data_IF_393191981360
#
_entry.id   IF_393191981360
#
_cell.length_a   1.000
_cell.length_b   1.000
_cell.length_c   1.000
_cell.angle_alpha   90.00
_cell.angle_beta   90.00
_cell.angle_gamma   90.00
#
_symmetry.space_group_name_H-M   'P 1'
#
loop_
_entity.id
_entity.type
_entity.pdbx_description
1 polymer ?
#
# COMPACT_ATOMS: atom_id res chain seq x y z
N UNK A 1 -38.46 20.50 1.61
CA UNK A 1 -38.11 18.95 1.71
C UNK A 1 -37.05 19.80 3.01
N UNK A 2 -37.61 19.31 4.13
CA UNK A 2 -36.19 19.53 5.17
C UNK A 2 -35.14 17.89 5.23
N UNK A 3 -33.92 18.70 4.96
CA UNK A 3 -32.83 17.20 4.94
C UNK A 3 -33.11 16.72 6.36
N UNK A 4 -33.49 15.31 6.47
CA UNK A 4 -33.86 14.80 7.91
C UNK A 4 -32.58 15.07 8.66
N UNK A 5 -32.44 15.26 9.83
CA UNK A 5 -31.48 15.82 10.48
C UNK A 5 -30.74 14.34 10.92
N UNK A 6 -31.36 13.54 11.09
CA UNK A 6 -30.43 12.13 11.43
C UNK A 6 -29.62 11.99 9.90
N UNK A 7 -29.97 12.05 8.84
CA UNK A 7 -29.01 12.13 7.57
C UNK A 7 -28.03 13.12 7.70
N UNK A 8 -27.62 13.74 8.50
CA UNK A 8 -26.99 14.63 8.49
C UNK A 8 -25.89 14.48 9.87
N UNK A 9 -26.37 13.82 11.10
CA UNK A 9 -25.98 13.56 12.22
C UNK A 9 -24.93 12.21 11.89
N UNK A 10 -26.21 11.46 11.03
CA UNK A 10 -25.60 10.07 10.35
C UNK A 10 -23.75 10.07 9.46
N UNK A 11 -23.42 11.20 9.06
CA UNK A 11 -22.60 11.64 8.43
C UNK A 11 -21.07 11.87 9.14
N UNK A 12 -21.52 11.96 10.78
CA UNK A 12 -20.33 12.27 11.42
C UNK A 12 -20.17 11.11 12.12
N UNK A 13 -21.03 9.75 12.35
CA UNK A 13 -20.62 8.70 12.87
C UNK A 13 -19.89 7.77 11.87
N UNK A 14 -18.78 6.98 12.99
CA UNK A 14 -17.83 5.97 12.03
C UNK A 14 -18.51 4.59 11.68
N UNK A 15 -17.94 3.70 10.84
CA UNK A 15 -18.85 2.74 10.12
C UNK A 15 -19.63 1.72 11.35
N UNK A 16 -19.32 1.26 12.41
CA UNK A 16 -19.54 0.86 13.46
C UNK A 16 -20.63 1.37 14.09
N UNK A 17 -20.31 2.48 14.32
CA UNK A 17 -21.65 3.32 14.77
C UNK A 17 -22.99 3.39 14.14
N UNK A 18 -22.42 3.32 12.45
CA UNK A 18 -23.48 3.43 11.58
C UNK A 18 -24.25 2.11 11.34
N UNK A 19 -23.89 1.26 11.09
CA UNK A 19 -24.20 -0.13 11.58
C UNK A 19 -25.25 -0.47 12.96
N UNK A 20 -24.92 -0.33 13.66
CA UNK A 20 -25.05 -0.38 15.18
C UNK A 20 -26.37 0.46 15.28
N UNK A 21 -26.66 1.93 14.69
CA UNK A 21 -27.41 2.67 14.60
C UNK A 21 -28.66 2.08 13.60
N UNK A 22 -28.68 1.59 12.18
CA UNK A 22 -29.36 0.76 11.66
C UNK A 22 -29.87 -0.32 11.94
N UNK A 23 -29.69 -0.87 13.17
CA UNK A 23 -30.21 -2.14 13.65
C UNK A 23 -31.08 -1.86 14.65
N UNK A 24 -31.03 -0.91 15.31
CA UNK A 24 -32.18 -0.08 16.11
C UNK A 24 -33.53 -0.47 15.88
N UNK A 25 -33.81 0.28 14.42
CA UNK A 25 -35.32 -0.02 14.12
C UNK A 25 -35.45 -0.01 12.22
N UNK A 26 -36.50 0.07 11.99
CA UNK A 26 -36.89 -0.24 10.51
C UNK A 26 -35.99 1.14 9.65
N UNK A 27 -36.57 2.14 10.67
CA UNK A 27 -36.80 3.49 10.17
C UNK A 27 -35.07 4.00 9.85
N UNK A 28 -34.35 3.83 11.29
CA UNK A 28 -33.30 3.87 11.14
C UNK A 28 -32.24 3.12 10.25
N UNK A 29 -32.64 1.76 9.76
CA UNK A 29 -32.53 1.24 8.58
C UNK A 29 -32.00 2.01 7.25
N UNK A 30 -33.58 2.63 7.33
CA UNK A 30 -33.20 3.29 6.05
C UNK A 30 -32.76 5.02 5.82
N UNK A 31 -32.53 5.25 6.94
CA UNK A 31 -31.57 6.65 6.62
C UNK A 31 -30.17 6.26 6.56
N UNK A 32 -30.04 4.92 7.27
CA UNK A 32 -28.28 4.33 7.51
C UNK A 32 -28.24 4.27 5.93
N UNK A 33 -29.17 3.38 5.46
CA UNK A 33 -28.58 2.50 3.95
C UNK A 33 -28.91 3.55 2.97
N UNK A 34 -29.14 5.15 3.01
CA UNK A 34 -29.02 6.24 2.00
C UNK A 34 -27.50 6.18 1.62
N UNK A 35 -27.16 6.10 0.10
CA UNK A 35 -25.99 6.66 -0.43
C UNK A 35 -24.80 7.89 -0.06
N UNK A 36 -25.82 8.71 0.15
CA UNK A 36 -24.72 9.77 0.64
C UNK A 36 -24.32 9.94 2.08
N UNK A 37 -24.92 8.91 3.05
CA UNK A 37 -24.24 8.69 4.51
C UNK A 37 -22.89 7.86 4.07
N UNK A 38 -23.12 6.83 3.40
CA UNK A 38 -21.56 6.06 3.15
C UNK A 38 -20.74 6.68 2.21
N UNK A 39 -21.32 7.47 1.51
CA UNK A 39 -20.12 8.60 0.57
C UNK A 39 -19.43 9.21 1.35
N UNK A 40 -20.06 10.42 2.67
CA UNK A 40 -19.57 11.07 3.46
C UNK A 40 -19.02 10.11 3.97
N UNK A 41 -19.10 8.86 4.90
CA UNK A 41 -18.57 8.22 6.30
C UNK A 41 -17.45 7.63 5.05
N UNK A 42 -17.43 7.35 3.77
CA UNK A 42 -15.74 6.79 3.36
C UNK A 42 -14.90 8.21 2.44
N UNK A 43 -15.25 8.89 2.14
CA UNK A 43 -14.33 10.12 1.88
C UNK A 43 -13.65 10.62 2.85
N UNK A 44 -14.63 10.68 4.34
CA UNK A 44 -13.84 11.50 5.94
C UNK A 44 -13.35 10.53 6.39
N UNK A 45 -12.95 8.93 6.15
CA UNK A 45 -12.26 8.28 6.82
C UNK A 45 -11.21 7.99 5.99
N UNK A 46 -11.42 7.50 4.69
CA UNK A 46 -10.11 7.98 3.32
C UNK A 46 -9.50 8.96 3.69
N UNK A 47 -10.04 10.23 4.11
CA UNK A 47 -8.90 11.80 3.74
C UNK A 47 -9.03 11.91 2.21
N UNK A 48 -10.36 11.89 1.51
CA UNK A 48 -9.91 11.89 -0.40
C UNK A 48 -11.32 12.76 -0.43
N UNK A 49 -10.70 13.58 -2.07
CA UNK A 49 -12.37 14.24 -2.19
C UNK A 49 -13.22 12.87 -2.54
N UNK A 50 -14.45 13.61 -3.09
CA UNK A 50 -15.11 13.09 -3.97
C UNK A 50 -14.88 12.74 -5.45
N UNK A 51 -14.78 11.09 -5.69
CA UNK A 51 -14.31 10.93 -6.98
C UNK A 51 -15.70 11.75 -8.08
N UNK A 52 -15.31 11.76 -9.57
CA UNK A 52 -16.03 12.58 -10.35
C UNK A 52 -17.31 11.60 -11.09
N UNK A 53 -16.88 10.37 -10.84
CA UNK A 53 -17.84 9.04 -11.29
C UNK A 53 -17.29 7.81 -10.06
N UNK A 54 -17.87 7.02 -10.24
CA UNK A 54 -18.32 5.83 -9.10
C UNK A 54 -18.92 5.12 -9.40
N UNK A 55 -18.83 3.69 -10.34
CA UNK A 55 -19.34 2.63 -10.45
C UNK A 55 -20.34 1.79 -9.66
N UNK A 56 -20.24 2.09 -8.01
CA UNK A 56 -20.70 0.76 -7.14
C UNK A 56 -20.76 2.11 -6.39
N UNK A 57 -21.78 1.26 -5.29
CA UNK A 57 -22.70 1.52 -4.42
C UNK A 57 -21.60 1.85 -2.96
N UNK A 58 -21.92 3.51 -2.24
CA UNK A 58 -20.82 3.40 -1.57
C UNK A 58 -20.42 2.51 0.14
N UNK A 59 -21.96 2.05 -0.06
CA UNK A 59 -21.56 1.27 1.43
C UNK A 59 -20.57 -0.14 1.02
N UNK A 60 -20.77 -0.56 -0.18
CA UNK A 60 -19.87 -1.67 -0.61
C UNK A 60 -18.60 -1.19 -0.67
N UNK A 61 -17.70 0.26 -1.14
CA UNK A 61 -16.73 0.68 -1.38
C UNK A 61 -16.19 0.75 0.40
N UNK A 62 -16.60 1.51 0.94
CA UNK A 62 -16.70 1.54 2.55
C UNK A 62 -16.43 0.39 2.62
N UNK A 63 -17.04 -0.96 3.04
CA UNK A 63 -16.99 -2.25 3.27
C UNK A 63 -16.26 -2.72 3.02
N UNK A 64 -15.57 -2.80 1.57
CA UNK A 64 -14.71 -3.20 1.32
C UNK A 64 -12.87 -2.45 1.43
N UNK A 65 -13.01 -1.08 1.64
CA UNK A 65 -11.70 -0.50 1.98
C UNK A 65 -11.29 -0.73 3.53
N UNK A 66 -12.61 -0.82 4.42
CA UNK A 66 -12.55 -1.25 5.59
C UNK A 66 -12.16 -3.09 6.50
N UNK A 67 -12.81 -3.62 6.02
CA UNK A 67 -13.61 -5.07 6.57
C UNK A 67 -11.78 -6.03 6.02
N UNK A 68 -10.98 -5.47 5.24
CA UNK A 68 -9.41 -6.20 5.22
C UNK A 68 -9.71 -6.92 3.89
N UNK A 69 -10.89 -7.05 2.95
CA UNK A 69 -10.77 -7.21 1.57
C UNK A 69 -10.06 -6.28 0.62
N UNK A 70 -9.47 -5.37 1.25
CA UNK A 70 -8.27 -4.79 0.37
C UNK A 70 -7.17 -5.35 0.37
N UNK A 71 -6.98 -5.83 1.58
CA UNK A 71 -5.85 -6.81 1.91
C UNK A 71 -5.31 -7.65 1.41
N UNK A 72 -6.67 -8.44 1.02
CA UNK A 72 -6.90 -9.64 0.40
C UNK A 72 -5.94 -10.46 -0.51
N UNK A 73 -4.88 -11.18 0.31
CA UNK A 73 -3.65 -11.75 -0.33
C UNK A 73 -3.64 -12.28 -1.26
N UNK A 74 -3.28 -11.85 -2.34
CA UNK A 74 -3.49 -12.29 -3.95
C UNK A 74 -2.29 -13.34 -3.78
N UNK A 75 -2.84 -15.11 -3.94
CA UNK A 75 -1.54 -15.91 -4.20
C UNK A 75 -0.82 -16.38 -3.28
N UNK A 76 -0.69 -15.65 -1.86
CA UNK A 76 0.71 -15.92 -1.34
C UNK A 76 0.09 -15.95 0.70
N UNK A 77 -0.84 -17.12 0.84
CA UNK A 77 -0.91 -16.62 1.98
C UNK A 77 -0.02 -17.75 3.01
N UNK A 78 0.78 -18.19 2.51
CA UNK A 78 2.08 -18.99 3.36
C UNK A 78 3.68 -18.31 2.89
N UNK A 79 3.26 -17.18 2.12
CA UNK A 79 4.20 -16.78 1.87
C UNK A 79 4.79 -14.75 3.51
N UNK A 80 3.89 -15.02 3.67
CA UNK A 80 3.74 -13.71 4.86
C UNK A 80 4.59 -14.39 6.00
N UNK A 81 5.23 -14.02 6.62
CA UNK A 81 5.96 -14.20 7.90
C UNK A 81 5.47 -13.93 9.02
N UNK A 82 4.14 -14.88 8.97
CA UNK A 82 3.35 -15.33 9.96
C UNK A 82 4.36 -15.82 11.41
N UNK A 83 4.30 -15.25 12.45
CA UNK A 83 4.68 -15.66 14.02
C UNK A 83 3.40 -16.74 14.05
N UNK A 84 4.06 -18.31 13.34
CA UNK A 84 3.41 -19.42 13.42
C UNK A 84 3.81 -20.06 14.22
N UNK A 85 4.33 -19.56 15.33
CA UNK A 85 5.64 -20.12 16.76
C UNK A 85 5.05 -19.40 18.17
N UNK A 86 3.98 -19.02 18.25
CA UNK A 86 3.58 -18.66 19.93
C UNK A 86 2.11 -19.71 20.16
N UNK A 87 2.19 -20.45 21.03
CA UNK A 87 1.15 -21.22 21.33
C UNK A 87 0.05 -20.39 21.63
N UNK A 88 -1.36 -20.20 21.44
CA UNK A 88 -2.76 -19.33 21.66
C UNK A 88 -2.42 -19.08 23.00
N UNK A 89 -2.03 -19.42 23.83
CA UNK A 89 -2.24 -19.50 25.49
C UNK A 89 -1.46 -17.86 26.01
N UNK A 90 -0.59 -17.29 25.29
CA UNK A 90 0.35 -16.29 25.58
C UNK A 90 -0.77 -15.14 24.88
N UNK A 91 -1.89 -15.49 24.08
CA UNK A 91 -2.24 -13.59 23.64
C UNK A 91 -3.17 -13.33 24.35
N UNK A 92 -3.64 -13.77 25.40
CA UNK A 92 -4.60 -13.13 26.01
C UNK A 92 -4.25 -12.13 27.33
N UNK A 93 -2.82 -12.47 27.38
CA UNK A 93 -2.63 -11.36 28.42
C UNK A 93 -1.25 -9.94 28.13
N UNK A 94 -1.38 -9.42 26.91
CA UNK A 94 -0.73 -8.93 26.49
C UNK A 94 -1.65 -7.64 25.67
N UNK A 95 -2.35 -6.58 25.98
CA UNK A 95 -3.03 -5.51 25.68
C UNK A 95 -3.79 -5.40 24.49
N UNK A 96 -4.70 -4.98 24.32
CA UNK A 96 -5.67 -4.81 23.27
C UNK A 96 -4.96 -3.74 22.15
N UNK A 97 -3.67 -3.23 22.00
CA UNK A 97 -3.24 -2.80 21.69
C UNK A 97 -2.50 -3.28 20.27
N UNK A 98 -2.20 -4.59 20.30
CA UNK A 98 -1.18 -5.21 19.33
C UNK A 98 -2.54 -5.90 18.50
N UNK A 99 -3.10 -5.92 17.59
CA UNK A 99 -3.20 -6.58 16.30
C UNK A 99 -2.41 -7.03 15.54
N UNK A 100 -1.62 -7.74 16.57
CA UNK A 100 -0.84 -9.00 16.11
C UNK A 100 -1.14 -10.13 14.91
N UNK A 101 -1.17 -9.95 13.67
CA UNK A 101 -1.15 -10.69 12.94
C UNK A 101 -1.14 -10.69 11.59
N UNK A 102 -0.72 -9.44 10.67
CA UNK A 102 -0.93 -8.83 9.11
C UNK A 102 -0.04 -8.60 9.28
N UNK A 103 0.99 -9.39 8.15
CA UNK A 103 2.42 -8.45 7.49
C UNK A 103 2.03 -7.60 6.68
N UNK A 104 1.46 -7.11 6.84
CA UNK A 104 0.82 -5.72 6.10
C UNK A 104 0.54 -4.17 7.10
N UNK A 105 0.62 -3.49 6.58
CA UNK A 105 0.32 -1.82 7.25
C UNK A 105 0.14 -1.33 5.91
N UNK A 106 -1.18 -0.51 6.78
CA UNK A 106 -2.51 0.40 5.68
C UNK A 106 -1.81 1.42 5.92
N UNK A 107 -1.27 2.10 4.57
CA UNK A 107 -0.69 3.48 5.11
C UNK A 107 -1.62 4.27 4.87
N UNK A 108 -2.86 4.20 3.71
CA UNK A 108 -4.04 5.30 3.97
C UNK A 108 -4.44 5.21 2.34
N UNK A 109 -5.21 5.91 2.24
CA UNK A 109 -5.48 6.51 0.83
C UNK A 109 -5.24 7.80 0.09
N UNK A 110 -4.71 7.77 -1.19
CA UNK A 110 -4.68 9.02 -2.31
C UNK A 110 -5.39 9.20 -3.61
N UNK A 111 -5.55 9.75 -4.07
CA UNK A 111 -6.26 10.67 -5.56
C UNK A 111 -5.49 10.47 -6.74
N UNK A 112 -6.02 10.19 -7.94
CA UNK A 112 -4.82 10.00 -8.72
C UNK A 112 -5.99 10.66 -9.36
N UNK A 113 -5.64 12.00 -10.63
CA UNK A 113 -6.86 12.73 -11.30
C UNK A 113 -6.78 12.55 -12.67
N UNK A 114 -5.24 12.78 -12.93
CA UNK A 114 -4.16 12.95 -13.97
C UNK A 114 -4.27 11.96 -15.44
N UNK A 115 -5.14 10.71 -14.94
CA UNK A 115 -4.88 9.29 -15.37
C UNK A 115 -3.31 8.86 -15.80
N UNK A 116 -2.54 9.08 -15.38
CA UNK A 116 -1.23 8.90 -15.28
C UNK A 116 -0.34 9.26 -13.74
N UNK A 117 0.32 8.49 -13.46
CA UNK A 117 0.82 8.38 -12.33
C UNK A 117 2.51 8.12 -12.36
N UNK A 118 3.38 9.16 -11.79
CA UNK A 118 4.99 8.68 -11.67
C UNK A 118 5.18 7.34 -10.54
N UNK A 119 6.17 6.44 -11.24
CA UNK A 119 6.63 5.88 -10.06
C UNK A 119 8.14 6.08 -10.59
N UNK A 120 8.35 5.67 -8.55
CA UNK A 120 9.80 6.07 -8.49
C UNK A 120 10.66 4.95 -7.92
N UNK A 121 11.53 4.50 -7.97
CA UNK A 121 12.20 3.81 -6.32
C UNK A 121 13.24 4.57 -5.49
N UNK A 122 13.77 5.59 -5.90
CA UNK A 122 14.29 6.66 -5.55
C UNK A 122 13.21 7.85 -5.02
N UNK A 123 13.62 8.44 -4.04
CA UNK A 123 12.20 9.48 -3.78
C UNK A 123 12.85 10.71 -3.86
N UNK A 124 13.01 10.99 -4.79
CA UNK A 124 13.93 12.20 -5.53
C UNK A 124 13.18 12.62 -7.05
N UNK A 125 13.04 14.38 -6.85
CA UNK A 125 12.39 15.17 -7.66
C UNK A 125 12.99 14.83 -9.10
N UNK A 126 12.07 14.21 -10.12
CA UNK A 126 12.79 13.79 -11.47
C UNK A 126 13.52 15.38 -11.68
N UNK A 127 14.46 14.68 -12.53
CA UNK A 127 15.54 16.09 -13.19
C UNK A 127 15.06 16.39 -14.53
N UNK A 128 14.45 15.12 -15.20
CA UNK A 128 13.84 15.15 -16.68
C UNK A 128 13.19 14.26 -16.86
N UNK A 129 12.10 14.40 -17.59
CA UNK A 129 11.02 13.24 -18.21
C UNK A 129 11.27 13.11 -19.27
N UNK A 130 12.69 12.30 -19.76
CA UNK A 130 12.19 12.03 -21.10
C UNK A 130 11.12 10.84 -21.82
N UNK A 131 10.43 11.51 -23.38
CA UNK A 131 9.23 10.68 -23.95
C UNK A 131 10.15 9.54 -24.48
N UNK A 132 10.69 8.22 -23.28
CA UNK A 132 11.38 7.25 -23.93
C UNK A 132 10.27 6.00 -23.55
N UNK A 133 10.48 4.66 -23.81
CA UNK A 133 9.64 3.12 -23.37
C UNK A 133 9.78 3.69 -21.88
N UNK A 134 8.50 2.43 -21.25
CA UNK A 134 8.35 2.41 -19.38
C UNK A 134 9.75 1.80 -19.31
N UNK A 135 10.32 0.50 -20.20
CA UNK A 135 11.43 -0.23 -19.81
C UNK A 135 12.75 0.41 -20.06
N UNK A 136 12.74 1.15 -21.11
CA UNK A 136 13.93 1.94 -20.91
C UNK A 136 14.54 2.77 -19.38
N UNK A 137 13.28 4.09 -19.25
CA UNK A 137 13.02 4.84 -18.42
C UNK A 137 13.37 4.20 -17.21
N UNK A 138 12.64 2.86 -16.70
CA UNK A 138 13.05 2.39 -15.26
C UNK A 138 14.04 1.30 -15.14
N UNK A 139 15.00 1.32 -16.25
CA UNK A 139 15.97 0.55 -16.20
C UNK A 139 17.30 1.37 -16.28
N UNK A 140 17.13 2.77 -16.92
CA UNK A 140 18.19 4.13 -16.56
C UNK A 140 17.82 4.41 -15.33
N UNK A 141 16.66 4.88 -14.88
CA UNK A 141 16.40 5.98 -13.53
C UNK A 141 15.82 5.33 -12.67
N UNK A 142 15.20 4.14 -12.73
CA UNK A 142 14.34 3.32 -11.66
C UNK A 142 13.22 4.18 -11.77
N UNK A 143 12.90 5.02 -12.54
CA UNK A 143 11.49 6.26 -12.60
C UNK A 143 10.53 5.90 -13.95
N UNK A 144 9.60 5.89 -13.78
CA UNK A 144 8.64 5.82 -15.23
C UNK A 144 7.54 6.79 -14.96
N UNK A 145 7.19 6.92 -15.87
CA UNK A 145 4.97 7.93 -16.03
C UNK A 145 4.74 6.51 -16.44
N UNK A 146 3.69 6.06 -16.08
CA UNK A 146 2.48 4.78 -16.25
C UNK A 146 1.54 6.35 -16.84
N UNK A 147 0.94 5.59 -18.01
CA UNK A 147 -0.28 6.02 -18.80
C UNK A 147 -1.39 5.23 -18.56
N UNK A 148 -2.84 5.51 -18.49
CA UNK A 148 -3.89 5.17 -18.69
C UNK A 148 -4.42 4.54 -17.41
N UNK A 149 -3.96 5.30 -16.22
CA UNK A 149 -4.20 5.08 -15.01
C UNK A 149 -5.33 5.42 -14.14
N UNK A 150 -6.11 4.02 -13.69
CA UNK A 150 -7.90 4.78 -13.31
C UNK A 150 -7.57 6.18 -12.37
N UNK A 151 -8.55 6.85 -12.63
CA UNK A 151 -8.71 8.22 -11.87
C UNK A 151 -9.35 7.56 -10.65
N UNK A 152 -9.31 8.21 -9.80
CA UNK A 152 -10.16 8.07 -8.43
C UNK A 152 -9.34 7.67 -7.14
N UNK A 153 -9.87 7.24 -6.46
CA UNK A 153 -9.32 7.27 -4.44
C UNK A 153 -8.78 5.62 -5.04
N UNK A 154 -7.52 5.53 -4.68
CA UNK A 154 -6.23 4.50 -4.82
C UNK A 154 -5.84 4.27 -3.08
N UNK A 155 -6.03 3.29 -2.50
CA UNK A 155 -5.62 2.30 -1.54
C UNK A 155 -4.34 1.77 -1.26
N UNK A 156 -3.71 2.59 -0.52
CA UNK A 156 -1.97 1.76 -0.41
C UNK A 156 -1.32 1.38 0.60
N UNK A 157 -1.28 0.19 0.60
CA UNK A 157 -0.73 -0.86 1.14
C UNK A 157 0.89 -1.07 1.58
N UNK A 158 1.55 -1.49 2.11
CA UNK A 158 3.01 -1.88 2.27
C UNK A 158 3.13 -3.47 3.33
N UNK A 159 3.60 -4.43 2.55
CA UNK A 159 3.64 -5.62 2.65
C UNK A 159 5.37 -5.99 2.86
N UNK A 160 5.71 -6.59 3.63
CA UNK A 160 6.79 -7.15 4.05
C UNK A 160 6.68 -9.25 3.71
N UNK A 161 7.19 -9.04 2.67
CA UNK A 161 6.98 -10.75 2.70
C UNK A 161 8.54 -11.22 2.27
N UNK A 162 8.35 -12.84 2.82
CA UNK A 162 9.57 -13.46 1.80
C UNK A 162 9.83 -14.06 0.45
N UNK A 163 10.57 -13.90 0.18
CA UNK A 163 11.04 -14.27 -1.34
C UNK A 163 10.50 -15.55 -1.80
N UNK A 164 9.83 -15.33 -2.75
CA UNK A 164 8.69 -16.15 -3.27
C UNK A 164 9.29 -17.20 -4.59
N UNK A 165 10.53 -17.32 -4.74
CA UNK A 165 11.44 -17.89 -5.51
C UNK A 165 12.14 -19.24 -5.05
N UNK A 166 12.63 -18.86 -3.98
CA UNK A 166 13.58 -19.56 -3.52
C UNK A 166 13.41 -20.53 -2.00
N UNK A 167 12.78 -21.71 -2.86
CA UNK A 167 12.72 -23.41 -2.17
C UNK A 167 13.88 -23.57 -1.66
N UNK A 168 14.90 -22.55 -1.99
CA UNK A 168 16.67 -22.82 -1.53
C UNK A 168 17.13 -22.61 -0.60
N UNK A 169 16.84 -23.55 0.21
CA UNK A 169 18.08 -24.20 1.56
C UNK A 169 18.87 -22.45 1.52
N UNK A 170 19.30 -21.21 0.94
CA UNK A 170 19.95 -20.40 0.99
C UNK A 170 19.41 -19.37 1.31
N UNK A 171 18.46 -19.15 0.88
CA UNK A 171 18.09 -17.29 0.37
C UNK A 171 16.89 -16.77 1.71
N UNK A 172 17.88 -16.21 2.08
CA UNK A 172 17.36 -15.32 3.72
C UNK A 172 16.81 -13.87 2.86
N UNK A 173 16.43 -13.15 1.84
CA UNK A 173 15.70 -12.23 1.48
C UNK A 173 14.51 -11.94 1.45
N UNK A 174 14.20 -10.55 2.57
CA UNK A 174 13.14 -10.24 2.79
C UNK A 174 12.65 -8.85 1.62
N UNK A 175 11.27 -9.29 1.22
CA UNK A 175 10.78 -8.42 0.39
C UNK A 175 10.03 -7.36 0.87
N UNK A 176 10.35 -5.94 0.52
CA UNK A 176 9.99 -4.76 0.99
C UNK A 176 8.71 -4.67 -0.78
N UNK A 177 7.04 -4.49 -0.36
CA UNK A 177 6.30 -4.05 -1.33
C UNK A 177 5.49 -2.85 -0.99
N UNK A 178 5.27 -2.39 -2.07
CA UNK A 178 4.40 -1.01 -1.66
C UNK A 178 2.97 -1.22 -3.35
N UNK A 179 1.91 -1.71 -2.49
CA UNK A 179 0.56 -2.24 -3.11
C UNK A 179 -0.47 -0.77 -3.18
N UNK A 180 -0.79 -0.31 -4.62
CA UNK A 180 -1.24 0.68 -4.74
C UNK A 180 -2.67 0.00 -5.75
N UNK A 181 -4.07 0.36 -5.01
CA UNK A 181 -4.81 -0.32 -5.65
C UNK A 181 -6.53 0.60 -5.69
N UNK A 182 -6.81 0.59 -6.78
CA UNK A 182 -7.83 1.70 -7.03
C UNK A 182 -9.25 0.72 -6.02
N UNK A 183 -9.87 1.44 -5.16
CA UNK A 183 -11.01 1.18 -4.43
C UNK A 183 -12.17 0.54 -5.14
N UNK A 184 -12.17 0.57 -6.50
CA UNK A 184 -13.29 -0.22 -7.46
C UNK A 184 -12.70 -1.64 -7.40
N UNK A 185 -11.53 -2.21 -7.55
CA UNK A 185 -11.08 -3.30 -7.59
C UNK A 185 -11.21 -4.25 -7.14
N UNK A 186 -11.31 -3.85 -5.56
CA UNK A 186 -11.96 -4.62 -4.29
C UNK A 186 -12.94 -5.46 -4.87
N UNK A 187 -14.50 -4.69 -5.09
CA UNK A 187 -15.43 -5.22 -5.94
C UNK A 187 -15.67 -5.74 -6.83
N UNK A 188 -14.38 -5.81 -7.77
CA UNK A 188 -14.99 -6.68 -9.45
C UNK A 188 -14.68 -8.32 -9.21
N UNK A 189 -15.39 -9.19 -9.74
CA UNK A 189 -15.52 -10.28 -9.94
C UNK A 189 -14.52 -10.74 -9.90
N UNK A 190 -13.11 -10.94 -10.86
CA UNK A 190 -12.30 -11.09 -11.17
C UNK A 190 -10.87 -11.25 -10.26
N UNK A 191 -11.23 -9.73 -9.66
CA UNK A 191 -10.04 -9.91 -8.10
C UNK A 191 -10.60 -10.41 -7.51
N UNK A 192 -11.87 -11.00 -7.12
CA UNK A 192 -12.38 -11.67 -5.84
C UNK A 192 -12.27 -13.20 -5.62
N UNK A 193 -12.30 -13.51 -7.25
CA UNK A 193 -12.00 -14.86 -7.90
C UNK A 193 -10.27 -15.53 -8.18
N UNK A 194 -9.34 -14.80 -8.39
CA UNK A 194 -7.92 -14.81 -8.39
C UNK A 194 -7.51 -14.54 -10.10
N UNK A 195 -8.38 -14.06 -10.87
CA UNK A 195 -7.88 -13.98 -12.56
C UNK A 195 -7.32 -12.91 -12.45
N UNK A 196 -7.14 -11.88 -11.86
CA UNK A 196 -6.45 -10.80 -12.17
C UNK A 196 -4.87 -11.11 -12.00
N UNK A 197 -4.39 -11.22 -13.34
CA UNK A 197 -2.59 -11.19 -12.88
C UNK A 197 -1.88 -10.03 -12.93
N UNK A 198 -0.87 -9.40 -12.19
CA UNK A 198 0.01 -8.48 -12.61
C UNK A 198 1.17 -8.77 -13.73
N UNK A 199 1.25 -7.91 -14.15
CA UNK A 199 1.98 -7.89 -15.25
C UNK A 199 3.26 -6.81 -15.23
N UNK A 200 4.32 -7.37 -15.41
CA UNK A 200 5.81 -6.52 -15.11
C UNK A 200 5.96 -5.99 -16.54
N UNK A 201 6.11 -4.36 -15.57
CA UNK A 201 6.14 -3.25 -16.47
C UNK A 201 7.69 -2.68 -16.81
N UNK A 202 8.33 -3.29 -15.96
CA UNK A 202 10.15 -3.39 -15.86
C UNK A 202 10.74 -3.51 -14.54
N UNK A 203 12.32 -3.20 -14.84
CA UNK A 203 13.03 -3.28 -13.31
C UNK A 203 14.32 -2.60 -13.56
N UNK A 204 14.36 -2.65 -12.12
CA UNK A 204 15.71 -1.42 -11.78
C UNK A 204 16.79 -1.98 -11.07
N UNK A 205 17.96 -2.02 -11.30
CA UNK A 205 19.38 -2.35 -10.59
C UNK A 205 19.66 -1.80 -9.95
N UNK A 206 19.97 -1.47 -8.51
CA UNK A 206 20.76 -0.67 -7.98
C UNK A 206 21.94 -1.53 -7.11
N UNK A 207 22.90 -1.54 -8.35
CA UNK A 207 24.38 -2.12 -8.08
C UNK A 207 25.06 -1.73 -7.07
N UNK A 208 24.89 -0.28 -6.24
CA UNK A 208 25.56 0.20 -5.43
C UNK A 208 25.07 -0.52 -3.84
N UNK A 209 25.86 0.06 -3.01
CA UNK A 209 24.98 -0.63 -1.25
C UNK A 209 24.03 0.31 -1.49
N UNK A 210 23.03 -0.39 -1.40
CA UNK A 210 21.69 0.52 -0.89
C UNK A 210 21.34 0.48 0.85
N UNK A 211 21.07 2.28 1.24
CA UNK A 211 20.66 2.09 2.53
C UNK A 211 19.43 2.26 2.73
N UNK A 212 18.94 2.35 1.71
CA UNK A 212 17.28 2.16 2.06
C UNK A 212 16.59 1.42 0.81
N UNK A 213 15.72 0.45 0.91
CA UNK A 213 14.55 0.29 0.28
C UNK A 213 13.42 1.44 0.10
N UNK A 214 13.14 2.26 -0.86
CA UNK A 214 12.24 3.26 -1.02
C UNK A 214 11.50 3.15 -2.84
N UNK A 215 10.11 3.16 -2.40
CA UNK A 215 9.39 3.54 -3.55
C UNK A 215 8.10 4.69 -3.32
N UNK A 216 7.80 5.06 -4.30
CA UNK A 216 6.73 6.05 -4.41
C UNK A 216 6.04 6.20 -5.61
N UNK A 217 4.68 6.22 -5.31
CA UNK A 217 3.46 6.81 -6.39
C UNK A 217 2.71 8.19 -6.24
N UNK A 218 2.75 8.57 -7.62
CA UNK A 218 2.70 10.17 -7.21
C UNK A 218 1.64 10.30 -8.66
N UNK A 219 0.52 11.29 -8.03
CA UNK A 219 -0.20 11.89 -9.73
C UNK A 219 1.16 12.74 -10.28
N UNK A 220 0.73 12.42 -11.87
CA UNK A 220 1.62 13.16 -13.04
C UNK A 220 1.48 14.51 -12.91
N UNK A 221 0.33 15.17 -12.45
CA UNK A 221 0.10 16.25 -12.73
C UNK A 221 0.70 17.65 -11.74
N UNK A 222 0.44 16.27 -10.10
CA UNK A 222 0.88 17.02 -9.10
C UNK A 222 2.09 16.55 -8.39
N UNK A 223 3.11 16.56 -9.32
CA UNK A 223 4.40 16.16 -9.45
C UNK A 223 5.82 17.63 -8.93
N UNK A 224 4.81 18.81 -8.72
CA UNK A 224 5.74 19.67 -8.69
C UNK A 224 4.23 20.75 -7.66
N UNK A 225 3.20 20.08 -7.40
CA UNK A 225 2.79 20.95 -6.27
C UNK A 225 3.09 21.11 -5.40
N UNK A 226 3.03 21.95 -4.28
CA UNK A 226 3.17 21.95 -3.08
C UNK A 226 3.29 20.99 -1.80
N UNK A 227 2.00 20.75 -1.82
CA UNK A 227 1.48 19.12 -0.89
C UNK A 227 2.69 17.90 -1.67
N UNK A 228 3.31 17.76 -3.12
CA UNK A 228 4.04 16.45 -2.89
C UNK A 228 5.28 17.50 -2.93
N UNK A 229 5.92 18.29 -1.99
CA UNK A 229 7.04 18.65 -1.63
C UNK A 229 7.71 17.82 -0.96
N UNK A 230 6.57 17.45 0.59
CA UNK A 230 6.51 16.80 1.62
C UNK A 230 7.10 15.55 1.19
N UNK A 231 6.76 14.81 0.34
CA UNK A 231 7.21 13.42 0.55
C UNK A 231 8.66 13.49 -0.04
N UNK A 232 9.46 14.54 -1.07
CA UNK A 232 10.83 14.22 -0.91
C UNK A 232 11.70 14.88 0.18
N UNK A 233 10.87 15.65 1.13
CA UNK A 233 11.80 16.33 2.41
C UNK A 233 12.04 14.85 3.25
N UNK A 234 12.46 13.96 2.76
CA UNK A 234 12.86 12.57 3.76
C UNK A 234 12.74 12.72 5.01
N UNK A 235 13.53 13.63 5.45
CA UNK A 235 14.05 14.35 6.79
C UNK A 235 13.00 14.62 7.91
N UNK A 236 11.76 14.93 6.80
CA UNK A 236 10.42 15.06 8.14
C UNK A 236 9.71 13.78 8.55
N UNK A 237 10.15 13.00 7.51
CA UNK A 237 9.23 11.20 8.06
C UNK A 237 9.97 10.08 7.48
N UNK A 238 11.15 10.16 7.25
CA UNK A 238 11.67 9.43 7.23
C UNK A 238 12.67 8.55 8.46
N UNK A 239 12.55 7.18 8.93
CA UNK A 239 13.35 6.82 9.96
C UNK A 239 14.58 7.25 10.02
N UNK A 240 15.48 7.41 11.05
CA UNK A 240 16.82 7.93 11.48
C UNK A 240 17.25 6.67 10.80
N UNK A 241 18.94 6.93 10.99
CA UNK A 241 19.45 5.49 9.96
C UNK A 241 19.98 4.47 10.86
N UNK A 242 19.12 4.61 12.33
CA UNK A 242 19.41 3.20 12.84
C UNK A 242 18.00 2.90 13.00
N UNK A 243 16.95 3.52 12.94
CA UNK A 243 15.23 3.42 12.45
C UNK A 243 15.25 2.15 11.75
N UNK A 244 15.29 0.77 11.74
CA UNK A 244 14.72 -0.26 10.76
C UNK A 244 13.53 -0.31 10.38
N UNK A 245 12.67 0.15 10.86
CA UNK A 245 11.25 0.03 10.81
C UNK A 245 10.53 0.95 9.29
N UNK A 246 9.37 0.50 8.86
CA UNK A 246 9.54 1.31 7.85
C UNK A 246 8.66 2.14 7.84
N UNK A 247 9.01 3.32 7.00
CA UNK A 247 8.49 4.51 7.21
C UNK A 247 7.58 4.90 6.10
N UNK A 248 6.39 5.42 6.23
CA UNK A 248 5.50 5.47 5.19
C UNK A 248 5.27 7.32 5.15
N UNK A 249 4.77 7.67 4.22
CA UNK A 249 3.93 9.33 3.57
C UNK A 249 3.17 9.03 2.66
N UNK A 250 1.80 9.61 3.08
CA UNK A 250 0.60 9.77 2.17
C UNK A 250 0.41 11.38 1.73
N UNK A 251 -0.25 12.11 1.19
CA UNK A 251 -0.42 13.15 0.62
C UNK A 251 -1.98 13.08 -0.11
N UNK A 252 -2.28 14.19 -0.55
CA UNK A 252 -3.52 13.78 -1.09
C UNK A 252 -3.06 12.80 -2.49
N UNK A 253 -2.33 13.38 -3.08
CA UNK A 253 -2.07 12.49 -4.69
C UNK A 253 -1.00 11.91 -4.65
N UNK A 254 -0.09 11.57 -3.67
CA UNK A 254 0.92 10.49 -3.37
C UNK A 254 1.05 9.52 -2.36
N UNK A 255 2.01 8.95 -2.62
CA UNK A 255 2.19 7.84 -1.50
C UNK A 255 3.73 7.51 -1.46
N UNK A 256 4.58 7.04 -0.37
CA UNK A 256 6.11 6.32 -0.38
C UNK A 256 6.11 6.03 0.71
N UNK A 257 7.31 5.00 0.69
CA UNK A 257 7.57 4.07 1.64
C UNK A 257 9.36 4.47 1.70
N UNK A 258 9.49 4.10 2.81
CA UNK A 258 10.89 3.91 3.14
C UNK A 258 11.50 3.13 4.16
N UNK A 259 12.63 2.34 4.10
CA UNK A 259 12.64 1.58 4.53
C UNK A 259 14.63 1.45 4.92
N UNK A 260 15.44 1.87 6.29
CA UNK A 260 16.75 2.00 6.46
C UNK A 260 17.03 0.28 6.21
N UNK A 261 18.25 -0.04 5.79
CA UNK A 261 18.89 -1.52 5.61
C UNK A 261 20.02 -1.08 6.45
N UNK A 262 20.03 -2.14 7.49
CA UNK A 262 20.99 -2.91 8.11
C UNK A 262 22.47 -2.91 7.46
N UNK A 263 23.23 -2.70 7.92
CA UNK A 263 24.78 -2.89 7.46
C UNK A 263 25.28 -4.49 8.44
N UNK A 264 25.55 -5.37 7.50
CA UNK A 264 26.04 -6.80 7.96
C UNK A 264 27.97 -6.55 8.72
N UNK A 265 27.49 -6.02 10.19
CA UNK A 265 29.04 -6.28 10.91
C UNK A 265 29.86 -7.39 10.75
N UNK A 266 29.21 -8.69 10.52
CA UNK A 266 30.05 -9.80 10.15
C UNK A 266 30.64 -10.67 11.75
N UNK A 267 29.91 -10.21 12.88
CA UNK A 267 29.76 -10.69 14.29
C UNK A 267 29.46 -11.12 14.93
N UNK A 268 29.18 -12.62 14.98
CA UNK A 268 27.87 -12.99 15.89
C UNK A 268 28.82 -13.57 17.36
N UNK A 269 28.54 -13.19 18.62
CA UNK A 269 28.21 -13.52 19.80
C UNK A 269 27.11 -14.59 20.04
N UNK A 270 27.56 -15.97 20.20
CA UNK A 270 26.73 -16.94 20.32
C UNK A 270 25.29 -16.31 21.48
N UNK A 271 25.19 -15.49 21.85
CA UNK A 271 23.97 -14.96 23.37
C UNK A 271 23.10 -14.41 23.05
N UNK A 272 23.09 -13.93 21.37
CA UNK A 272 21.79 -13.16 21.38
C UNK A 272 20.65 -14.34 20.60
N UNK A 273 20.87 -15.35 20.85
CA UNK A 273 20.14 -16.49 20.04
C UNK A 273 18.74 -16.40 20.77
N UNK A 274 18.51 -15.93 21.66
CA UNK A 274 17.22 -15.52 22.26
C UNK A 274 16.30 -14.40 21.99
N UNK A 275 17.03 -13.30 21.06
CA UNK A 275 16.68 -11.88 20.39
C UNK A 275 16.07 -12.01 19.16
N UNK A 276 15.70 -13.67 18.74
CA UNK A 276 15.64 -14.05 17.41
C UNK A 276 14.36 -13.68 17.01
N UNK A 277 13.33 -12.99 17.57
CA UNK A 277 12.19 -12.24 17.14
C UNK A 277 12.71 -10.82 16.26
N UNK A 278 13.97 -10.46 16.14
CA UNK A 278 14.68 -9.51 15.04
C UNK A 278 15.57 -10.27 14.39
N UNK A 279 14.80 -11.04 13.38
CA UNK A 279 15.50 -11.73 12.64
C UNK A 279 15.47 -10.51 10.81
N UNK A 280 16.21 -9.86 11.24
CA UNK A 280 16.49 -9.07 9.56
C UNK A 280 18.27 -9.82 9.33
N UNK A 281 17.96 -10.56 8.35
CA UNK A 281 18.95 -10.63 7.16
C UNK A 281 20.49 -11.04 7.32
N UNK A 282 21.03 -12.14 6.74
CA UNK A 282 22.35 -12.70 7.04
C UNK A 282 22.39 -12.80 5.48
N UNK A 283 23.02 -11.80 4.68
CA UNK A 283 24.11 -11.79 3.40
C UNK A 283 24.72 -10.46 3.27
N UNK A 284 26.31 -10.51 2.82
CA UNK A 284 26.80 -9.31 2.25
C UNK A 284 26.25 -8.72 1.57
N UNK A 285 25.50 -7.61 1.38
CA UNK A 285 24.71 -6.62 0.44
C UNK A 285 25.23 -6.37 -0.21
N UNK A 286 25.03 -6.37 -1.76
CA UNK A 286 25.85 -5.49 -2.52
C UNK A 286 24.72 -5.04 -4.11
N UNK A 287 23.37 -4.95 -3.46
CA UNK A 287 22.48 -3.82 -4.41
C UNK A 287 20.64 -4.15 -4.06
N UNK A 288 19.97 -3.72 -4.73
CA UNK A 288 18.55 -3.82 -4.28
C UNK A 288 18.64 -4.02 -6.13
N UNK A 289 17.12 -5.17 -6.41
CA UNK A 289 16.74 -5.34 -7.44
C UNK A 289 15.27 -5.05 -7.39
N UNK A 290 14.49 -4.18 -8.13
CA UNK A 290 13.13 -3.21 -7.90
C UNK A 290 12.68 -3.87 -9.04
N UNK A 291 11.64 -4.01 -8.96
CA UNK A 291 10.54 -4.61 -10.13
C UNK A 291 8.85 -4.02 -10.15
N UNK A 292 8.41 -3.00 -11.29
CA UNK A 292 7.27 -2.59 -11.48
C UNK A 292 6.19 -3.34 -11.99
N UNK A 293 5.09 -3.75 -11.44
CA UNK A 293 4.02 -4.56 -11.98
C UNK A 293 2.76 -3.33 -11.92
N UNK A 294 2.00 -3.94 -12.60
CA UNK A 294 0.38 -3.12 -13.23
C UNK A 294 -0.17 -4.49 -13.31
N UNK A 295 -1.63 -4.26 -13.03
CA UNK A 295 -2.74 -4.95 -13.27
C UNK A 295 -3.80 -4.04 -13.86
N UNK A 296 -4.10 -4.57 -15.05
CA UNK A 296 -5.39 -3.62 -15.90
C UNK A 296 -6.93 -4.40 -15.99
N UNK A 297 -7.83 -3.15 -16.16
CA UNK A 297 -9.11 -4.02 -15.97
C UNK A 297 -9.40 -4.59 -17.71
N UNK A 298 -9.13 -5.86 -17.89
CA UNK A 298 -9.03 -6.60 -19.14
C UNK A 298 -7.53 -5.96 -20.06
N UNK A 299 -7.46 -6.69 -20.97
CA UNK A 299 -5.99 -6.15 -21.66
C UNK A 299 -5.86 -5.15 -22.22
N UNK A 300 -6.80 -4.08 -22.91
CA UNK A 300 -6.56 -2.78 -23.17
C UNK A 300 -7.00 -2.19 -21.82
N UNK A 301 -7.45 -2.09 -20.63
CA UNK A 301 -7.87 -1.74 -19.72
C UNK A 301 -7.09 -0.64 -19.03
N UNK A 302 -7.97 0.16 -17.93
CA UNK A 302 -6.95 1.18 -17.40
C UNK A 302 -6.13 0.51 -16.47
N UNK A 303 -5.46 0.91 -15.81
CA UNK A 303 -4.85 0.52 -14.84
C UNK A 303 -5.15 0.89 -13.71
N UNK A 304 -5.53 -0.23 -12.79
CA UNK A 304 -6.27 -0.54 -11.49
C UNK A 304 -5.26 -0.84 -9.90
N UNK A 305 -4.01 -1.36 -10.35
CA UNK A 305 -3.30 -1.82 -9.17
C UNK A 305 -2.12 -1.36 -9.87
N UNK A 306 -1.20 -0.90 -9.07
CA UNK A 306 0.59 -0.83 -9.22
C UNK A 306 0.98 -1.18 -8.14
N UNK A 307 2.21 -2.11 -8.01
CA UNK A 307 3.03 -2.75 -7.50
C UNK A 307 4.63 -2.03 -7.63
N UNK A 308 5.15 -1.60 -6.70
CA UNK A 308 6.56 -1.48 -6.22
C UNK A 308 7.62 -2.58 -5.41
N UNK A 309 8.00 -3.68 -5.79
CA UNK A 309 8.92 -5.06 -4.99
C UNK A 309 10.23 -4.27 -5.09
N UNK A 310 10.65 -4.50 -3.71
CA UNK A 310 12.39 -4.25 -4.05
C UNK A 310 13.07 -5.62 -2.70
N UNK A 311 13.87 -5.97 -3.74
CA UNK A 311 14.47 -7.27 -3.34
C UNK A 311 15.70 -6.95 -3.26
N UNK A 312 16.14 -7.60 -1.62
CA UNK A 312 17.75 -7.23 -1.98
C UNK A 312 18.98 -8.14 -2.16
N UNK A 313 19.52 -8.08 -3.06
CA UNK A 313 20.50 -8.62 -3.89
C UNK A 313 22.36 -9.43 -2.62
#
# INVERSE_FOLDING_TARGET
>A
YEEDIWTEIAKYLDGISLVMLATTSKWFHRVIMDECVWKYACLRDLQVPAPRHISFKWIKLYASAFDGSHSFMFRQREKHIGIIFLPTYMLSSICPLIKLGHNWMRIGAFFIDSSAAFLMEKLSPPSKILPETIGSMLQETGSCVLNNVKAGIWIADLQLVRCPVCDLNTCDGTMQMIDARHIELFLSEGYKNGKWEYELIGTHEVRKKAKSASGGILDFNYLKDPSSKELFDLKTWVGKPDDWQPKAMITLHAVAVNTNLQENEGKIPVLDFLKSFNTLVHSDFFGLHVKFHTMRAGDDGQVVSIRISQQLL
#
